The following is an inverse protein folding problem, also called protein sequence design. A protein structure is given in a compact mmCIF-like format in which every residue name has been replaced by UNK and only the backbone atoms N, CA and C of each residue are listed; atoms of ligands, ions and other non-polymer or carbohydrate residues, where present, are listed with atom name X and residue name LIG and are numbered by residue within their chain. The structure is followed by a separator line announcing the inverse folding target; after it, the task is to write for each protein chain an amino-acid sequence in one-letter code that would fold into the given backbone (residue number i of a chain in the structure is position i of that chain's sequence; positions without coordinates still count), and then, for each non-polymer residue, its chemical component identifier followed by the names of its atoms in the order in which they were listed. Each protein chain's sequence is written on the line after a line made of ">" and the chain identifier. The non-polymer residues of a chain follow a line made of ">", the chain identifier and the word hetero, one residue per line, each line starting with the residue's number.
data_IF_516390518469
#
_entry.id   IF_516390518469
#
_cell.length_a   1.000
_cell.length_b   1.000
_cell.length_c   1.000
_cell.angle_alpha   90.00
_cell.angle_beta   90.00
_cell.angle_gamma   90.00
#
_symmetry.space_group_name_H-M   'P 1'
#
loop_
_entity.id
_entity.type
_entity.pdbx_description
1 polymer ?
#
# COMPACT_ATOMS: atom_id res chain seq x y z
N UNK A 1 -58.31 -37.01 -6.74
CA UNK A 1 -57.36 -36.65 -5.38
C UNK A 1 -56.22 -35.73 -5.97
N UNK A 2 -56.45 -34.48 -5.24
CA UNK A 2 -55.65 -33.15 -6.34
C UNK A 2 -53.93 -32.99 -5.28
N UNK A 3 -53.16 -33.06 -6.15
CA UNK A 3 -52.16 -33.21 -5.65
C UNK A 3 -51.55 -31.55 -5.32
N UNK A 4 -51.21 -31.19 -3.99
CA UNK A 4 -50.92 -29.75 -3.53
C UNK A 4 -49.74 -29.86 -4.00
N UNK A 5 -49.76 -28.68 -5.59
CA UNK A 5 -47.69 -28.23 -5.08
C UNK A 5 -47.20 -27.25 -4.64
N UNK A 6 -46.27 -27.09 -3.70
CA UNK A 6 -45.61 -26.62 -3.05
C UNK A 6 -44.88 -25.02 -3.91
N UNK A 7 -45.05 -24.12 -3.75
CA UNK A 7 -44.42 -23.01 -4.54
C UNK A 7 -43.50 -22.81 -3.15
N UNK A 8 -42.28 -22.94 -3.88
CA UNK A 8 -40.69 -22.28 -3.13
C UNK A 8 -40.74 -21.16 -3.59
N UNK A 9 -40.85 -20.14 -2.93
CA UNK A 9 -40.72 -18.59 -3.41
C UNK A 9 -38.86 -18.82 -2.83
N UNK A 10 -37.98 -18.13 -4.20
CA UNK A 10 -36.76 -17.87 -3.64
C UNK A 10 -36.51 -16.68 -2.56
N UNK A 11 -36.04 -16.77 -1.58
CA UNK A 11 -35.68 -16.28 -0.57
C UNK A 11 -34.38 -15.22 -1.17
N UNK A 12 -35.13 -14.04 -0.69
CA UNK A 12 -34.11 -12.88 -1.76
C UNK A 12 -33.08 -12.96 0.08
N UNK A 13 -32.12 -13.09 -0.12
CA UNK A 13 -31.36 -12.61 0.32
C UNK A 13 -30.32 -11.42 0.25
N UNK A 14 -31.10 -10.17 0.87
CA UNK A 14 -30.59 -9.10 0.97
C UNK A 14 -29.24 -9.12 1.54
N UNK A 15 -28.42 -8.88 1.27
CA UNK A 15 -27.56 -8.61 1.62
C UNK A 15 -26.92 -7.13 1.89
N UNK A 16 -27.66 -6.96 3.34
CA UNK A 16 -27.14 -5.58 3.70
C UNK A 16 -25.49 -5.33 3.96
N UNK A 17 -24.71 -5.12 2.46
CA UNK A 17 -23.63 -4.13 2.55
C UNK A 17 -23.79 -2.60 2.59
N UNK A 18 -23.85 -2.33 3.94
CA UNK A 18 -24.08 -0.54 4.25
C UNK A 18 -22.71 -0.17 3.07
N UNK A 19 -23.39 0.44 2.08
CA UNK A 19 -22.47 1.02 1.42
C UNK A 19 -20.96 1.80 2.01
N UNK A 20 -19.91 1.67 1.90
CA UNK A 20 -18.93 2.46 2.48
C UNK A 20 -18.62 3.21 1.66
N UNK A 21 -18.96 4.74 2.68
CA UNK A 21 -18.44 5.81 2.08
C UNK A 21 -16.53 5.53 1.61
N UNK A 22 -16.64 6.47 0.88
CA UNK A 22 -15.72 6.94 -0.22
C UNK A 22 -14.59 7.31 0.95
N UNK A 23 -12.90 6.57 1.18
CA UNK A 23 -11.95 6.82 1.54
C UNK A 23 -12.63 6.85 3.63
N UNK A 24 -13.65 6.02 3.55
CA UNK A 24 -13.96 6.17 4.91
C UNK A 24 -12.66 5.68 6.08
N UNK A 25 -11.61 4.48 5.27
CA UNK A 25 -10.33 3.90 6.05
C UNK A 25 -9.50 4.93 5.60
N UNK A 26 -8.98 5.87 6.97
CA UNK A 26 -7.73 6.83 6.93
C UNK A 26 -6.50 6.06 7.55
N UNK A 27 -5.56 5.54 7.84
CA UNK A 27 -3.78 4.98 8.20
C UNK A 27 -2.92 5.93 8.35
N UNK A 28 -2.24 6.00 8.88
CA UNK A 28 -0.51 6.36 9.08
C UNK A 28 0.19 5.13 8.90
N UNK A 29 1.35 5.52 8.12
CA UNK A 29 2.36 5.22 8.20
C UNK A 29 3.35 5.43 9.54
N UNK A 30 3.38 4.50 10.32
CA UNK A 30 4.13 4.88 11.33
C UNK A 30 4.13 3.65 12.59
N UNK A 31 4.60 3.56 13.42
CA UNK A 31 5.12 2.07 14.07
C UNK A 31 3.92 1.92 14.87
N UNK A 32 3.54 0.81 14.97
CA UNK A 32 2.76 0.15 16.10
C UNK A 32 2.50 1.12 17.62
N UNK A 33 3.26 1.16 18.29
CA UNK A 33 3.22 1.51 19.00
C UNK A 33 2.20 3.32 19.35
N UNK A 34 2.38 3.37 18.41
CA UNK A 34 1.65 5.02 18.35
C UNK A 34 -0.10 4.65 17.80
N UNK A 35 -0.59 2.83 18.08
CA UNK A 35 -1.79 3.17 17.93
C UNK A 35 -2.89 3.80 19.18
N UNK A 36 -2.56 4.06 19.93
CA UNK A 36 -3.82 4.58 21.13
C UNK A 36 -3.72 6.32 20.72
N UNK A 37 -2.73 6.54 20.62
CA UNK A 37 -2.84 8.48 19.86
C UNK A 37 -3.27 8.54 18.28
N UNK A 38 -2.94 7.54 17.19
CA UNK A 38 -4.34 7.68 16.16
C UNK A 38 -5.85 6.99 16.29
N UNK A 39 -5.60 6.44 17.31
CA UNK A 39 -7.04 6.13 17.67
C UNK A 39 -7.85 7.11 18.36
N UNK A 40 -7.25 7.73 19.34
CA UNK A 40 -7.30 9.21 19.86
C UNK A 40 -7.77 10.36 18.50
N UNK A 41 -6.51 10.66 17.87
CA UNK A 41 -6.81 11.64 16.66
C UNK A 41 -8.47 10.84 15.55
N UNK A 42 -8.49 10.04 15.78
CA UNK A 42 -9.63 9.10 15.16
C UNK A 42 -8.95 8.35 14.07
N UNK A 43 -8.15 8.22 13.62
CA UNK A 43 -7.64 7.46 12.21
C UNK A 43 -8.02 5.77 12.60
N UNK A 44 -8.49 5.19 11.01
CA UNK A 44 -8.92 3.93 11.25
C UNK A 44 -7.98 2.49 11.51
N UNK A 45 -6.28 2.74 10.86
CA UNK A 45 -5.59 1.62 11.12
C UNK A 45 -4.49 2.66 11.07
N UNK A 46 -3.03 1.38 11.56
CA UNK A 46 -1.42 1.74 10.99
C UNK A 46 -1.10 0.83 10.16
N UNK A 47 -0.49 1.80 8.89
CA UNK A 47 0.90 0.82 7.94
C UNK A 47 1.85 1.23 8.69
N UNK A 48 2.27 -0.76 9.14
CA UNK A 48 3.96 -0.49 9.84
C UNK A 48 4.63 -1.17 8.73
N UNK A 49 6.31 -1.11 8.93
CA UNK A 49 7.01 -1.58 8.17
C UNK A 49 7.11 -2.79 8.34
N UNK A 50 7.18 -3.87 6.78
CA UNK A 50 7.64 -5.03 6.70
C UNK A 50 9.25 -5.18 7.70
N UNK A 51 10.05 -4.85 7.47
CA UNK A 51 11.16 -4.89 8.45
C UNK A 51 11.33 -4.52 9.64
N UNK A 52 10.53 -4.17 10.13
CA UNK A 52 10.43 -3.48 11.41
C UNK A 52 9.22 -4.61 11.97
N UNK A 53 8.16 -5.22 12.11
CA UNK A 53 6.95 -5.53 12.32
C UNK A 53 6.99 -7.11 11.53
N UNK A 54 6.78 -7.41 10.72
CA UNK A 54 7.10 -8.60 10.44
C UNK A 54 8.30 -9.72 10.13
N UNK A 55 9.77 -8.52 9.79
CA UNK A 55 10.57 -8.40 10.80
C UNK A 55 11.17 -10.26 9.92
N UNK A 56 11.43 -9.88 8.65
CA UNK A 56 11.93 -11.50 7.36
C UNK A 56 13.21 -12.15 7.91
N UNK A 57 13.88 -11.20 8.89
CA UNK A 57 15.30 -11.73 8.43
C UNK A 57 15.71 -12.45 10.06
N UNK A 58 14.62 -11.63 10.75
CA UNK A 58 14.91 -12.19 12.73
C UNK A 58 14.03 -13.66 12.43
N UNK A 59 13.76 -14.28 13.87
CA UNK A 59 14.06 -15.06 14.12
C UNK A 59 12.06 -15.22 14.49
N UNK A 60 11.47 -16.25 14.48
CA UNK A 60 9.83 -16.51 14.90
C UNK A 60 9.58 -15.54 15.98
N UNK A 61 10.19 -15.87 17.19
CA UNK A 61 10.08 -14.99 18.82
C UNK A 61 9.98 -13.73 18.30
N UNK A 62 10.71 -13.02 17.56
CA UNK A 62 10.63 -11.34 17.17
C UNK A 62 9.70 -10.99 17.00
N UNK A 63 8.98 -11.87 15.54
CA UNK A 63 7.65 -11.72 14.82
C UNK A 63 6.55 -11.89 16.02
N UNK A 64 6.69 -12.78 17.00
CA UNK A 64 5.21 -13.22 17.63
C UNK A 64 5.33 -11.86 18.78
N UNK A 65 6.40 -11.50 18.77
CA UNK A 65 6.51 -10.39 20.28
C UNK A 65 5.93 -8.98 19.36
N UNK A 66 6.03 -9.13 18.40
CA UNK A 66 5.48 -8.06 17.63
C UNK A 66 3.91 -8.24 17.73
N UNK A 67 3.73 -9.37 17.04
CA UNK A 67 2.49 -9.53 16.74
C UNK A 67 1.71 -9.33 17.97
N UNK A 68 1.84 -9.85 19.15
CA UNK A 68 1.42 -9.83 20.47
C UNK A 68 0.32 -8.62 20.69
N UNK A 69 1.23 -6.91 20.32
CA UNK A 69 1.00 -6.15 20.95
C UNK A 69 -0.38 -5.60 20.14
N UNK A 70 -0.56 -6.29 18.81
CA UNK A 70 -1.94 -6.15 18.39
C UNK A 70 -2.92 -6.60 19.47
N UNK A 71 -2.98 -7.56 19.60
CA UNK A 71 -3.44 -8.37 21.06
C UNK A 71 -3.94 -7.57 21.78
N UNK A 72 -3.42 -6.34 22.39
CA UNK A 72 -3.69 -5.41 23.09
C UNK A 72 -4.49 -3.90 22.70
N UNK A 73 -4.75 -3.76 21.54
CA UNK A 73 -5.32 -2.78 20.85
C UNK A 73 -6.47 -3.70 19.72
N UNK A 74 -7.45 -3.16 19.63
CA UNK A 74 -8.45 -3.03 18.23
C UNK A 74 -7.90 -2.31 17.10
N UNK A 75 -6.93 -1.41 17.35
CA UNK A 75 -6.52 -0.89 16.00
C UNK A 75 -5.35 -1.99 14.83
N UNK A 76 -6.17 -1.86 13.66
CA UNK A 76 -5.74 -2.79 12.87
C UNK A 76 -4.10 -2.28 12.05
N UNK A 77 -3.72 -3.43 11.55
CA UNK A 77 -2.31 -3.46 10.71
C UNK A 77 -2.81 -4.01 9.32
N UNK A 78 -3.73 -3.19 8.46
CA UNK A 78 -3.83 -3.77 6.95
C UNK A 78 -3.31 -3.86 5.84
N UNK A 79 -1.92 -3.13 5.94
CA UNK A 79 -1.09 -2.67 4.90
C UNK A 79 0.77 -2.56 5.86
N UNK A 80 1.76 -3.16 4.97
CA UNK A 80 2.76 -2.76 5.32
C UNK A 80 4.00 -2.18 4.49
N UNK A 81 4.39 -1.10 4.70
CA UNK A 81 5.19 -0.56 3.50
C UNK A 81 6.76 -1.28 3.43
N UNK A 82 8.00 -0.53 3.26
CA UNK A 82 9.05 -0.79 3.61
C UNK A 82 9.52 -2.26 3.07
N UNK A 83 9.21 -3.14 1.89
CA UNK A 83 9.17 -4.37 2.01
C UNK A 83 10.92 -4.91 2.03
N UNK A 84 11.60 -4.93 0.85
CA UNK A 84 12.57 -5.50 0.34
C UNK A 84 13.46 -4.00 1.03
N UNK A 85 14.74 -5.14 1.72
CA UNK A 85 15.56 -4.34 2.32
C UNK A 85 16.92 -3.99 1.29
N UNK A 86 17.36 -2.54 1.19
CA UNK A 86 18.15 -2.41 0.20
C UNK A 86 19.40 -3.05 0.28
N UNK A 87 19.61 -4.12 0.93
CA UNK A 87 21.00 -5.39 0.97
C UNK A 87 20.64 -6.33 0.25
N UNK A 88 19.29 -6.50 -0.34
CA UNK A 88 18.73 -7.40 -0.79
C UNK A 88 18.47 -6.75 -2.40
N UNK A 89 19.50 -7.10 -3.17
CA UNK A 89 18.99 -6.47 -4.72
C UNK A 89 18.63 -6.85 -5.53
N UNK A 90 17.46 -6.33 -5.99
CA UNK A 90 16.37 -7.16 -7.18
C UNK A 90 17.05 -6.82 -8.49
N UNK A 91 18.11 -5.96 -8.53
CA UNK A 91 18.59 -5.47 -10.45
C UNK A 91 20.06 -5.29 -9.97
N UNK A 92 20.68 -5.52 -11.20
CA UNK A 92 22.12 -5.25 -11.30
C UNK A 92 22.92 -6.38 -11.31
N UNK A 93 24.47 -6.77 -11.12
CA UNK A 93 25.16 -7.82 -11.09
C UNK A 93 25.36 -8.40 -9.62
N UNK A 94 24.84 -7.34 -8.56
CA UNK A 94 24.67 -8.00 -7.13
C UNK A 94 22.87 -8.46 -7.34
N UNK A 95 22.54 -8.77 -8.13
CA UNK A 95 21.10 -9.60 -7.48
C UNK A 95 21.02 -10.46 -7.03
N UNK A 96 19.77 -10.67 -6.09
CA UNK A 96 20.38 -11.92 -5.08
C UNK A 96 18.60 -12.96 -5.06
N UNK A 97 18.38 -13.17 -5.99
CA UNK A 97 16.69 -13.45 -6.39
C UNK A 97 16.23 -14.77 -5.78
N UNK A 98 17.14 -15.46 -5.41
CA UNK A 98 16.90 -16.55 -4.07
C UNK A 98 16.45 -16.13 -3.01
N UNK A 99 17.42 -15.29 -2.46
CA UNK A 99 17.35 -14.54 -1.39
C UNK A 99 15.95 -13.82 -1.02
N UNK A 100 15.90 -13.37 -1.64
CA UNK A 100 14.53 -12.10 -1.93
C UNK A 100 13.15 -13.26 -2.08
N UNK A 101 13.44 -14.49 -2.39
CA UNK A 101 12.49 -15.31 -2.63
C UNK A 101 11.90 -15.78 -1.19
N UNK A 102 13.14 -15.98 -0.67
CA UNK A 102 13.08 -17.10 1.30
C UNK A 102 12.21 -15.74 1.74
N UNK A 103 13.00 -14.05 2.10
CA UNK A 103 12.65 -12.93 2.69
C UNK A 103 11.31 -13.02 2.35
N UNK A 104 10.76 -12.83 1.11
CA UNK A 104 9.54 -12.49 0.32
C UNK A 104 8.28 -13.75 0.95
N UNK A 105 8.93 -14.94 1.51
CA UNK A 105 7.72 -15.88 1.56
C UNK A 105 7.54 -15.96 3.30
N UNK A 106 8.69 -15.63 4.07
CA UNK A 106 9.00 -15.57 5.38
C UNK A 106 7.96 -14.19 5.61
N UNK A 107 7.93 -13.11 4.74
CA UNK A 107 7.21 -11.27 4.73
C UNK A 107 5.90 -12.32 4.79
N UNK A 108 5.18 -12.73 3.77
CA UNK A 108 3.80 -13.23 3.51
C UNK A 108 3.34 -13.93 4.60
N UNK A 109 3.89 -15.10 4.88
CA UNK A 109 3.55 -15.74 5.89
C UNK A 109 3.27 -14.74 6.80
N UNK A 110 4.07 -14.43 7.86
CA UNK A 110 3.74 -13.52 8.24
C UNK A 110 3.07 -12.73 8.52
N UNK A 111 2.64 -11.89 7.39
CA UNK A 111 1.48 -11.36 6.82
C UNK A 111 0.03 -11.88 6.71
N UNK A 112 -0.31 -12.87 6.92
CA UNK A 112 -1.16 -13.67 6.66
C UNK A 112 -1.52 -14.03 8.03
N UNK A 113 -0.51 -14.44 8.82
CA UNK A 113 -0.88 -14.99 10.19
C UNK A 113 -0.83 -13.58 11.41
N UNK A 114 -0.37 -12.20 10.70
CA UNK A 114 -1.13 -10.96 11.15
C UNK A 114 -2.38 -10.47 10.78
N UNK A 115 -2.88 -10.62 9.76
CA UNK A 115 -4.22 -10.38 9.15
C UNK A 115 -3.61 -9.05 8.19
N UNK A 116 -2.91 -9.31 7.54
CA UNK A 116 -1.94 -8.05 6.63
C UNK A 116 -1.81 -8.77 5.35
N UNK A 117 -3.13 -7.99 4.52
CA UNK A 117 -3.87 -8.18 2.96
C UNK A 117 -2.80 -7.44 2.38
N UNK A 118 -2.07 -6.25 2.41
CA UNK A 118 -1.48 -5.61 1.49
C UNK A 118 0.10 -5.33 1.93
N UNK A 119 1.42 -5.78 1.29
CA UNK A 119 2.78 -5.13 0.85
C UNK A 119 3.04 -4.40 -0.19
N UNK A 120 3.72 -3.15 0.64
CA UNK A 120 3.99 -1.92 -0.49
C UNK A 120 5.10 -1.72 -0.98
N UNK A 121 5.67 -1.91 -1.99
CA UNK A 121 6.28 -2.37 -2.60
C UNK A 121 7.36 -0.47 -3.27
N UNK A 122 7.88 -0.10 -3.15
CA UNK A 122 8.47 1.03 -2.93
C UNK A 122 10.24 0.66 -2.76
N UNK A 123 10.90 0.15 -2.32
CA UNK A 123 12.17 -0.15 -1.39
C UNK A 123 12.92 0.14 -2.62
N UNK A 124 13.28 1.54 -3.18
CA UNK A 124 14.37 2.13 -3.60
C UNK A 124 15.70 1.39 -3.48
N UNK A 125 16.40 1.31 -2.55
CA UNK A 125 17.07 0.34 -2.05
C UNK A 125 17.58 -0.89 -2.95
N UNK A 126 16.87 -1.45 -2.80
CA UNK A 126 16.71 -2.77 -3.43
C UNK A 126 16.53 -2.69 -5.05
N UNK A 127 15.79 -1.83 -5.67
CA UNK A 127 15.15 -1.95 -6.89
C UNK A 127 15.81 -0.83 -8.13
N UNK A 128 16.65 0.09 -7.16
CA UNK A 128 17.43 0.94 -7.96
C UNK A 128 18.70 0.32 -8.87
N UNK A 129 18.97 0.32 -10.84
CA UNK A 129 19.68 -0.14 -10.80
C UNK A 129 20.60 0.68 -10.91
N UNK A 130 22.13 -0.13 -10.65
CA UNK A 130 23.54 0.65 -10.61
C UNK A 130 23.60 1.39 -11.46
N UNK A 131 24.66 2.04 -11.63
CA UNK A 131 25.53 3.11 -12.85
C UNK A 131 26.02 2.15 -13.64
N UNK A 132 25.93 2.25 -15.05
CA UNK A 132 26.65 1.52 -16.12
C UNK A 132 25.99 0.29 -16.53
N UNK A 133 25.12 -0.52 -15.85
CA UNK A 133 24.08 -1.14 -15.61
C UNK A 133 23.03 -1.06 -17.01
N UNK A 134 22.78 -1.92 -17.83
CA UNK A 134 21.76 -1.70 -19.01
C UNK A 134 20.16 -1.85 -18.15
N UNK A 135 19.66 -0.35 -18.40
CA UNK A 135 18.40 -0.28 -18.05
C UNK A 135 17.37 -0.96 -18.30
N UNK A 136 17.52 -1.70 -19.84
CA UNK A 136 16.19 -2.44 -20.02
C UNK A 136 16.60 -4.16 -19.21
N UNK A 137 17.76 -4.40 -19.23
CA UNK A 137 18.14 -5.50 -18.33
C UNK A 137 18.02 -5.80 -16.89
N UNK A 138 17.81 -4.44 -16.08
CA UNK A 138 17.73 -4.16 -15.02
C UNK A 138 15.84 -4.59 -14.66
N UNK A 139 15.40 -3.54 -15.46
CA UNK A 139 13.64 -3.46 -15.71
C UNK A 139 13.35 -5.20 -15.88
N UNK A 140 14.35 -5.78 -16.71
CA UNK A 140 13.87 -7.37 -17.13
C UNK A 140 13.88 -8.29 -15.29
N UNK A 141 14.97 -8.28 -14.83
CA UNK A 141 15.19 -8.40 -13.67
C UNK A 141 14.55 -8.20 -12.89
N UNK A 142 13.67 -6.85 -12.70
CA UNK A 142 12.68 -6.71 -11.65
C UNK A 142 11.67 -7.16 -12.40
N UNK A 143 11.18 -7.07 -13.10
CA UNK A 143 9.82 -7.91 -14.22
C UNK A 143 9.49 -9.45 -13.33
N UNK A 144 10.79 -9.87 -13.68
CA UNK A 144 11.01 -11.67 -13.37
C UNK A 144 11.09 -11.68 -11.60
N UNK A 145 11.69 -11.03 -11.11
CA UNK A 145 11.64 -11.26 -9.46
C UNK A 145 10.35 -10.76 -9.04
N UNK A 146 9.58 -9.76 -10.04
CA UNK A 146 8.19 -9.63 -9.04
C UNK A 146 7.15 -10.53 -9.51
N UNK A 147 7.29 -11.43 -10.83
CA UNK A 147 6.45 -12.49 -11.27
C UNK A 147 6.97 -13.67 -10.09
N UNK A 148 8.01 -14.17 -9.86
CA UNK A 148 8.09 -15.03 -8.81
C UNK A 148 7.63 -14.70 -7.28
N UNK A 149 7.92 -13.73 -6.70
CA UNK A 149 7.01 -13.25 -5.40
C UNK A 149 6.00 -13.26 -5.72
N UNK A 150 4.73 -12.62 -6.49
CA UNK A 150 3.22 -12.31 -6.60
C UNK A 150 2.62 -13.99 -6.75
N UNK A 151 3.39 -14.85 -6.88
CA UNK A 151 3.41 -15.78 -7.05
C UNK A 151 2.79 -16.81 -5.69
N UNK A 152 3.84 -16.18 -4.79
CA UNK A 152 4.29 -17.13 -3.37
C UNK A 152 2.69 -15.78 -2.80
N UNK A 153 2.99 -14.73 -2.79
CA UNK A 153 2.34 -13.90 -2.34
C UNK A 153 0.44 -14.77 -2.45
N UNK A 154 0.30 -14.96 -3.50
CA UNK A 154 -0.83 -15.60 -3.81
C UNK A 154 -1.83 -16.77 -2.98
N UNK A 155 -0.31 -17.95 -2.50
CA UNK A 155 -0.21 -18.94 -1.52
C UNK A 155 -0.56 -18.20 0.20
N UNK A 156 -0.67 -17.00 -0.11
CA UNK A 156 -0.72 -16.43 1.43
C UNK A 156 -2.19 -15.26 1.59
N UNK A 157 -2.78 -14.94 0.38
CA UNK A 157 -3.59 -14.12 -0.07
C UNK A 157 -3.24 -12.72 0.56
N UNK A 158 -1.68 -12.46 0.41
CA UNK A 158 -1.23 -10.94 0.11
C UNK A 158 -1.18 -10.63 -0.92
N UNK A 159 -1.72 -9.42 -1.15
CA UNK A 159 -1.05 -8.42 -2.34
C UNK A 159 -0.23 -7.28 -2.58
N UNK A 160 0.77 -7.32 -2.92
CA UNK A 160 1.85 -6.29 -3.70
C UNK A 160 1.06 -5.37 -3.89
N UNK A 161 1.43 -4.29 -3.43
CA UNK A 161 1.52 -3.24 -4.57
C UNK A 161 2.54 -1.97 -4.96
N UNK A 162 2.83 -2.21 -6.11
CA UNK A 162 4.05 -1.41 -6.41
C UNK A 162 4.01 -0.22 -6.36
N UNK A 163 4.61 0.62 -5.73
CA UNK A 163 4.68 2.25 -5.45
C UNK A 163 5.61 2.67 -6.71
N UNK A 164 5.11 3.93 -7.10
CA UNK A 164 5.58 4.47 -8.40
C UNK A 164 6.82 5.72 -7.01
N UNK A 165 8.09 6.09 -7.30
CA UNK A 165 8.58 7.10 -6.38
C UNK A 165 8.81 7.84 -7.13
N UNK A 166 9.86 9.07 -6.32
CA UNK A 166 9.83 10.22 -7.57
C UNK A 166 11.53 9.98 -7.42
N UNK A 167 11.88 10.60 -8.91
CA UNK A 167 13.38 10.64 -9.56
C UNK A 167 14.17 10.78 -8.50
N UNK A 168 14.21 11.15 -7.36
CA UNK A 168 15.48 11.78 -6.30
C UNK A 168 15.09 10.20 -5.31
N UNK A 169 14.23 9.86 -5.33
CA UNK A 169 14.72 8.38 -5.06
C UNK A 169 14.56 7.15 -5.61
N UNK A 170 14.26 7.00 -6.45
CA UNK A 170 14.48 5.81 -7.39
C UNK A 170 14.90 6.34 -9.00
N UNK A 171 15.74 5.64 -9.65
CA UNK A 171 15.74 5.79 -10.75
C UNK A 171 14.78 4.68 -11.92
N UNK A 172 13.83 3.89 -11.68
CA UNK A 172 13.32 2.94 -12.21
C UNK A 172 11.59 3.19 -11.41
N UNK A 173 10.69 3.52 -12.25
CA UNK A 173 9.29 3.16 -11.97
C UNK A 173 8.89 5.03 -10.94
N UNK A 174 9.19 5.92 -12.10
CA UNK A 174 8.52 7.30 -11.04
C UNK A 174 7.47 7.79 -11.45
N UNK A 175 6.54 6.95 -12.39
CA UNK A 175 5.13 7.63 -12.24
C UNK A 175 4.16 6.15 -12.44
N UNK A 176 2.49 6.69 -11.91
CA UNK A 176 1.64 5.71 -12.30
C UNK A 176 1.70 4.97 -13.58
N UNK A 177 1.74 5.66 -14.33
CA UNK A 177 1.77 5.02 -16.14
C UNK A 177 2.92 3.85 -15.83
N UNK A 178 4.40 4.51 -15.39
CA UNK A 178 5.22 3.21 -15.39
C UNK A 178 5.06 2.24 -14.59
N UNK A 179 4.71 2.49 -13.81
CA UNK A 179 4.07 1.62 -12.62
C UNK A 179 3.13 0.59 -13.30
N UNK A 180 1.76 0.98 -13.55
CA UNK A 180 1.11 0.47 -14.58
C UNK A 180 1.73 -0.73 -16.15
N UNK A 181 3.02 -0.25 -16.62
CA UNK A 181 3.24 -1.47 -17.46
C UNK A 181 4.25 -2.47 -16.58
N UNK A 182 4.57 -1.96 -15.51
CA UNK A 182 5.71 -3.41 -14.70
C UNK A 182 4.22 -4.13 -14.47
N UNK A 183 3.76 -3.79 -13.66
CA UNK A 183 2.34 -4.48 -13.55
C UNK A 183 1.54 -5.19 -14.06
N UNK A 184 1.23 -4.84 -15.62
CA UNK A 184 1.01 -5.44 -16.86
C UNK A 184 1.67 -6.71 -17.17
N UNK A 185 3.09 -6.07 -17.13
CA UNK A 185 4.26 -6.89 -17.25
C UNK A 185 4.35 -8.37 -16.51
N UNK A 186 3.95 -7.96 -15.48
CA UNK A 186 3.90 -9.01 -14.14
C UNK A 186 2.50 -9.77 -14.44
N UNK A 187 1.71 -9.02 -14.94
CA UNK A 187 0.60 -10.04 -15.11
C UNK A 187 0.04 -10.96 -14.00
N UNK A 188 -0.12 -10.72 -12.83
CA UNK A 188 -0.26 -11.45 -11.75
C UNK A 188 -1.94 -10.26 -10.64
N UNK A 189 -2.52 -11.10 -10.71
CA UNK A 189 -3.77 -10.03 -9.66
C UNK A 189 -3.41 -10.50 -8.32
N UNK A 190 -2.04 -10.34 -7.89
CA UNK A 190 -1.57 -10.03 -6.86
C UNK A 190 -0.45 -9.30 -6.43
N UNK A 191 -0.07 -8.63 -7.76
CA UNK A 191 0.75 -7.75 -7.74
C UNK A 191 0.02 -6.55 -8.73
N UNK A 192 -0.31 -5.31 -8.26
CA UNK A 192 -0.91 -4.21 -8.57
C UNK A 192 -0.39 -3.02 -7.80
N UNK A 193 -0.89 -1.97 -8.58
CA UNK A 193 0.00 -0.77 -8.20
C UNK A 193 -0.37 0.27 -6.75
N UNK A 194 0.00 1.02 -6.55
CA UNK A 194 -0.13 2.45 -5.39
C UNK A 194 -0.21 3.35 -5.75
N UNK A 195 -1.08 4.41 -5.90
CA UNK A 195 -0.86 5.56 -6.03
C UNK A 195 -0.52 6.62 -4.95
N UNK A 196 0.90 7.04 -5.12
CA UNK A 196 1.56 8.13 -3.78
C UNK A 196 1.09 9.90 -4.44
N UNK A 197 0.26 10.23 -3.79
CA UNK A 197 -0.07 11.65 -4.34
C UNK A 197 1.08 12.71 -4.00
N UNK A 198 2.05 12.14 -2.93
CA UNK A 198 3.38 12.88 -3.03
C UNK A 198 4.28 12.63 -3.85
N UNK A 199 4.61 11.49 -4.24
CA UNK A 199 5.70 11.17 -5.40
C UNK A 199 4.79 11.57 -6.65
N UNK A 200 3.77 11.88 -7.13
CA UNK A 200 3.17 11.87 -8.05
C UNK A 200 3.21 13.66 -8.22
N UNK A 201 2.83 14.37 -7.53
CA UNK A 201 2.85 15.82 -7.30
C UNK A 201 4.50 16.11 -7.32
N UNK A 202 5.83 15.34 -6.76
CA UNK A 202 6.94 15.56 -6.91
C UNK A 202 7.57 15.30 -8.39
N UNK A 203 6.84 14.82 -9.50
CA UNK A 203 6.90 14.61 -10.71
C UNK A 203 5.89 15.15 -11.59
N UNK A 204 5.45 16.22 -10.81
CA UNK A 204 4.05 16.92 -11.60
C UNK A 204 3.30 15.77 -12.46
N UNK A 205 3.46 15.11 -12.00
CA UNK A 205 2.22 13.35 -12.55
C UNK A 205 0.98 14.18 -11.74
N UNK A 206 -0.18 14.44 -13.17
CA UNK A 206 -1.63 14.75 -12.60
C UNK A 206 -2.47 13.49 -12.06
N UNK A 207 -3.82 13.86 -11.75
CA UNK A 207 -4.88 13.37 -11.10
C UNK A 207 -5.25 12.25 -12.22
N UNK A 208 -4.90 12.52 -13.87
CA UNK A 208 -5.62 11.88 -14.96
C UNK A 208 -4.60 10.45 -15.37
N UNK A 209 -3.83 9.91 -13.95
CA UNK A 209 -3.32 8.95 -14.48
C UNK A 209 -3.80 8.49 -12.85
N UNK A 210 -4.34 8.37 -12.28
CA UNK A 210 -5.30 7.96 -11.57
C UNK A 210 -6.25 7.27 -12.72
N UNK A 211 -7.10 8.29 -13.22
CA UNK A 211 -8.49 7.93 -14.09
C UNK A 211 -8.09 6.55 -14.74
N UNK A 212 -6.70 6.78 -15.55
CA UNK A 212 -6.40 6.22 -16.79
C UNK A 212 -5.72 4.68 -16.40
N UNK A 213 -5.36 4.25 -15.69
CA UNK A 213 -5.18 3.20 -14.81
C UNK A 213 -5.29 2.61 -13.16
N UNK A 214 -6.66 3.30 -12.56
CA UNK A 214 -7.59 2.87 -11.63
C UNK A 214 -8.31 1.31 -11.49
N UNK A 215 -7.74 0.44 -12.52
CA UNK A 215 -8.37 -0.84 -12.29
C UNK A 215 -7.49 -1.58 -11.88
N UNK A 216 -6.08 -1.15 -11.74
CA UNK A 216 -4.42 -1.53 -11.24
C UNK A 216 -4.40 -0.96 -9.78
N UNK A 217 -5.20 -0.07 -9.04
CA UNK A 217 -4.76 0.82 -7.72
C UNK A 217 -5.57 -0.31 -6.89
N UNK A 218 -5.02 -0.34 -5.70
CA UNK A 218 -5.19 -1.10 -4.91
C UNK A 218 -5.06 -0.67 -3.27
N UNK A 219 -4.32 0.83 -3.63
CA UNK A 219 -3.50 1.54 -2.13
C UNK A 219 -3.40 2.56 -3.11
N UNK A 220 -3.20 3.34 -1.69
CA UNK A 220 -2.74 5.09 -1.53
C UNK A 220 -2.05 5.54 -0.74
N UNK A 221 -1.38 6.12 -0.67
CA UNK A 221 -0.70 7.11 -0.01
C UNK A 221 -0.80 8.63 -0.23
N UNK A 222 -0.71 9.45 0.61
CA UNK A 222 -0.53 10.96 0.35
C UNK A 222 0.09 11.52 1.96
N UNK A 223 1.15 12.78 1.07
CA UNK A 223 1.60 14.01 2.30
C UNK A 223 2.01 15.16 1.26
N UNK A 224 1.96 16.79 1.82
CA UNK A 224 2.28 17.63 0.97
C UNK A 224 3.47 17.64 0.32
N UNK A 225 3.57 18.04 -0.68
CA UNK A 225 5.08 17.67 -1.77
C UNK A 225 6.09 18.59 -0.93
N UNK A 226 5.94 20.20 -0.11
CA UNK A 226 6.56 20.63 0.28
C UNK A 226 7.00 20.02 1.48
N UNK A 227 8.59 19.53 1.79
CA UNK A 227 8.80 18.74 3.29
C UNK A 227 8.18 17.18 3.02
N UNK A 228 7.42 16.79 2.30
CA UNK A 228 6.77 15.23 2.76
C UNK A 228 6.02 15.73 3.94
N UNK A 229 4.96 17.17 3.98
CA UNK A 229 4.90 17.36 5.23
C UNK A 229 3.27 16.89 5.53
N UNK A 230 2.78 16.84 6.58
CA UNK A 230 1.37 15.92 7.06
C UNK A 230 0.30 17.65 6.16
N UNK A 231 -1.01 16.78 6.23
CA UNK A 231 -2.28 17.29 4.77
C UNK A 231 -2.30 18.46 6.24
N UNK A 232 -2.90 19.45 5.14
CA UNK A 232 -2.51 21.14 6.16
C UNK A 232 -1.84 21.58 6.60
N UNK A 233 -0.54 21.30 6.87
CA UNK A 233 0.97 21.91 7.30
C UNK A 233 1.05 23.13 6.16
N UNK A 234 0.91 22.67 5.08
CA UNK A 234 1.61 23.97 3.94
C UNK A 234 0.38 24.19 2.90
N UNK A 235 -1.07 24.11 3.20
CA UNK A 235 -2.43 24.29 2.40
C UNK A 235 -2.43 23.36 1.19
N UNK A 236 -1.95 22.70 0.90
CA UNK A 236 -1.78 21.74 -0.19
C UNK A 236 -3.35 21.64 -0.69
N UNK A 237 -3.70 21.48 -2.11
CA UNK A 237 -5.11 21.00 -2.46
C UNK A 237 -4.90 19.38 -3.03
N UNK A 238 -5.21 18.59 -2.65
CA UNK A 238 -5.56 17.05 -2.59
C UNK A 238 -6.64 16.95 -3.62
N UNK A 239 -7.62 17.87 -3.41
CA UNK A 239 -9.36 17.50 -3.98
C UNK A 239 -9.02 17.45 -5.28
N UNK A 240 -8.31 17.42 -6.41
CA UNK A 240 -8.30 16.87 -7.90
C UNK A 240 -7.58 15.35 -7.88
N UNK A 241 -6.95 15.21 -7.16
CA UNK A 241 -6.52 13.33 -7.04
C UNK A 241 -7.48 12.97 -6.64
N UNK A 242 -8.03 13.28 -4.59
CA UNK A 242 -9.35 13.11 -4.22
C UNK A 242 -10.53 12.40 -5.53
N UNK A 243 -10.63 13.57 -6.19
CA UNK A 243 -11.43 13.20 -7.10
C UNK A 243 -11.43 12.21 -8.20
N UNK A 244 -10.04 12.37 -8.53
CA UNK A 244 -9.58 11.28 -9.40
C UNK A 244 -10.26 9.73 -9.01
N UNK A 245 -9.38 9.71 -8.08
CA UNK A 245 -10.04 8.34 -6.50
C UNK A 245 -11.51 7.76 -6.55
N UNK A 246 -12.53 9.04 -6.51
CA UNK A 246 -13.61 8.75 -6.47
C UNK A 246 -14.40 8.53 -8.10
N UNK A 247 -14.12 9.22 -8.86
CA UNK A 247 -14.33 8.62 -10.17
C UNK A 247 -14.08 7.60 -10.66
N UNK A 248 -13.08 6.75 -10.23
CA UNK A 248 -12.79 5.52 -10.81
C UNK A 248 -13.50 4.66 -9.22
N UNK A 249 -14.21 4.88 -8.70
CA UNK A 249 -14.80 3.63 -7.80
C UNK A 249 -13.75 3.47 -6.68
N UNK A 250 -12.90 4.34 -6.45
CA UNK A 250 -11.84 3.86 -5.52
C UNK A 250 -12.27 3.39 -3.89
N UNK A 251 -12.09 1.83 -3.50
CA UNK A 251 -12.53 1.53 -2.47
C UNK A 251 -11.79 0.93 -1.45
N UNK A 252 -10.41 1.04 -2.06
CA UNK A 252 -9.22 1.00 -1.20
C UNK A 252 -8.99 1.60 0.16
N UNK A 253 -7.79 1.84 0.89
CA UNK A 253 -7.53 2.36 1.98
C UNK A 253 -6.91 3.85 1.59
N UNK A 254 -6.17 4.73 2.08
CA UNK A 254 -5.45 5.81 1.99
C UNK A 254 -4.64 5.88 3.50
N UNK A 255 -2.96 5.78 3.11
CA UNK A 255 -1.91 5.97 4.74
C UNK A 255 -1.62 7.46 4.59
N UNK A 256 -1.28 8.07 4.99
CA UNK A 256 -0.61 9.45 5.60
C UNK A 256 0.99 8.75 5.66
N UNK A 257 1.34 8.85 4.78
CA UNK A 257 2.97 8.24 4.69
C UNK A 257 3.87 10.41 4.36
N UNK A 258 3.97 10.80 5.80
CA UNK A 258 4.81 12.20 5.76
C UNK A 258 5.52 11.85 6.82
N UNK A 259 6.71 13.51 6.41
CA UNK A 259 7.16 13.49 8.11
C UNK A 259 6.70 14.15 9.17
N UNK A 260 6.54 13.60 10.24
CA UNK A 260 5.96 13.83 11.06
C UNK A 260 6.47 15.01 11.55
N UNK A 261 6.89 16.55 12.27
CA UNK A 261 7.27 17.05 13.21
C UNK A 261 7.20 16.68 14.64
N UNK A 262 5.74 16.32 14.94
CA UNK A 262 5.26 15.94 16.12
C UNK A 262 4.08 15.09 15.97
N UNK A 263 3.93 14.21 15.97
CA UNK A 263 2.83 13.00 15.31
C UNK A 263 1.65 13.74 16.53
N UNK A 264 1.91 13.64 17.77
CA UNK A 264 0.89 13.72 18.88
C UNK A 264 0.25 15.03 18.20
N UNK A 265 0.86 16.25 18.04
CA UNK A 265 -0.10 17.21 17.73
C UNK A 265 -0.25 17.90 16.07
N UNK A 266 0.27 16.90 15.30
CA UNK A 266 -0.35 16.67 13.67
C UNK A 266 -1.32 15.89 13.04
N UNK A 267 -1.21 14.68 14.03
CA UNK A 267 -2.44 14.12 13.74
C UNK A 267 -3.88 14.06 13.66
N UNK A 268 -4.45 14.62 14.25
CA UNK A 268 -5.66 15.11 14.40
C UNK A 268 -6.20 16.36 13.46
N UNK A 269 -5.21 17.08 13.45
CA UNK A 269 -5.81 18.55 12.19
C UNK A 269 -5.07 17.72 11.00
N UNK A 270 -4.33 17.08 10.65
CA UNK A 270 -4.08 16.64 9.21
C UNK A 270 -5.52 15.57 8.64
N UNK A 271 -5.93 14.67 10.08
CA UNK A 271 -7.37 13.83 8.97
C UNK A 271 -8.40 14.82 9.07
N UNK A 272 -8.68 15.86 9.92
CA UNK A 272 -9.67 16.74 10.12
C UNK A 272 -9.30 17.21 8.42
N UNK A 273 -8.34 18.05 7.85
CA UNK A 273 -8.16 18.46 6.81
C UNK A 273 -8.13 17.56 5.49
N UNK A 274 -8.09 16.18 5.83
CA UNK A 274 -8.25 15.26 4.67
C UNK A 274 -9.87 14.97 4.25
N UNK A 275 -10.21 14.97 5.91
CA UNK A 275 -11.71 14.39 6.15
C UNK A 275 -12.48 16.14 5.31
N UNK A 276 -12.19 17.16 5.50
CA UNK A 276 -12.52 18.42 4.52
C UNK A 276 -12.74 18.26 3.45
N UNK A 277 -11.23 17.94 2.38
CA UNK A 277 -10.86 17.62 1.16
C UNK A 277 -11.67 16.76 1.00
N UNK A 278 -11.79 15.76 1.36
CA UNK A 278 -12.55 14.30 0.67
C UNK A 278 -13.87 14.73 1.02
N UNK A 279 -14.66 15.63 1.66
CA UNK A 279 -16.11 16.32 1.39
C UNK A 279 -16.23 17.37 0.51
N UNK A 280 -15.62 17.35 0.08
CA UNK A 280 -15.35 18.36 -1.26
C UNK A 280 -15.62 18.01 -2.79
N UNK A 281 -15.13 16.90 -2.73
CA UNK A 281 -15.14 15.76 -4.01
C UNK A 281 -16.59 14.98 -4.09
#
# INVERSE_FOLDING_TARGET
>A
MAGAGVIILPSVMCSNRKERLFLSDLGVCTRYSNNQLLKEAGFSYVEESVQSFLVPLDDEEVFENNRSQMDLSDMLIPACNSFIPGKLKCVGPDAVPAEIITYAETAFRRAQKAGIGIIVFGSSGSRNIPDGFPRQEGVDQFIDTCKKIASIAEQYDVTIVLEPLNKGESNIVNSVAEGAEIVRSVDHKKFMLLADIFHMTMENEGPESIIRYGDLIRHTHIAENRGRAAPGTNGEDFTPYLKALKDIGYNGRMSVECRWDELSLQAAPALTELRRQISMT
#
